data_IF_047635441945
#
_entry.id   IF_047635441945
#
_cell.length_a   1.000
_cell.length_b   1.000
_cell.length_c   1.000
_cell.angle_alpha   90.00
_cell.angle_beta   90.00
_cell.angle_gamma   90.00
#
_symmetry.space_group_name_H-M   'P 1'
#
loop_
_entity.id
_entity.type
_entity.pdbx_description
1 polymer ?
#
# COMPACT_ATOMS: atom_id res chain seq x y z
N UNK A 1 18.39 10.86 9.06
CA UNK A 1 16.95 10.57 8.25
C UNK A 1 17.00 9.75 6.96
N UNK A 2 18.18 9.21 6.77
CA UNK A 2 17.75 9.50 4.75
C UNK A 2 17.27 7.69 4.82
N UNK A 3 17.11 6.85 5.46
CA UNK A 3 16.48 5.40 5.07
C UNK A 3 14.73 4.89 5.00
N UNK A 4 14.50 5.75 5.88
CA UNK A 4 12.93 5.37 6.43
C UNK A 4 12.13 5.92 4.89
N UNK A 5 12.40 6.14 4.32
CA UNK A 5 11.35 6.49 3.41
C UNK A 5 11.23 5.10 2.17
N UNK A 6 13.26 4.59 2.04
CA UNK A 6 13.79 3.88 1.10
C UNK A 6 12.81 1.85 1.84
N UNK A 7 12.39 2.71 3.18
CA UNK A 7 12.22 1.23 3.63
C UNK A 7 10.35 0.92 3.42
N UNK A 8 9.86 2.11 3.51
CA UNK A 8 8.47 2.70 3.07
C UNK A 8 8.55 2.10 1.48
N UNK A 9 9.10 2.26 0.75
CA UNK A 9 8.71 2.06 -0.61
C UNK A 9 9.11 0.63 -1.02
N UNK A 10 10.17 -0.27 -0.06
CA UNK A 10 10.47 -1.89 -0.19
C UNK A 10 9.51 -2.80 0.59
N UNK A 11 8.89 -1.86 1.48
CA UNK A 11 7.44 -2.50 2.49
C UNK A 11 6.40 -2.36 1.54
N UNK A 12 6.14 -1.26 0.83
CA UNK A 12 4.59 -1.07 -0.11
C UNK A 12 4.64 -1.86 -1.64
N UNK A 13 6.28 -2.21 -2.12
CA UNK A 13 6.41 -2.96 -3.06
C UNK A 13 6.43 -4.64 -2.64
N UNK A 14 6.46 -5.18 -1.59
CA UNK A 14 6.47 -6.49 -1.34
C UNK A 14 5.10 -6.80 -0.87
N UNK A 15 4.02 -5.49 0.20
CA UNK A 15 3.18 -5.55 0.05
C UNK A 15 1.99 -5.62 -0.89
N UNK A 16 2.57 -5.30 -2.21
CA UNK A 16 1.69 -5.26 -3.65
C UNK A 16 1.96 -6.52 -4.14
N UNK A 17 3.36 -6.91 -4.28
CA UNK A 17 3.79 -8.71 -4.51
C UNK A 17 2.85 -9.30 -3.75
N UNK A 18 2.82 -9.71 -2.82
CA UNK A 18 2.53 -10.04 -1.90
C UNK A 18 0.81 -10.64 -2.08
N UNK A 19 0.14 -9.36 -2.08
CA UNK A 19 -1.41 -9.05 -2.66
C UNK A 19 -1.86 -9.65 -3.86
N UNK A 20 -0.99 -9.14 -5.64
CA UNK A 20 -0.90 -9.66 -6.39
C UNK A 20 -1.08 -11.17 -6.29
N UNK A 21 0.02 -11.56 -5.72
CA UNK A 21 0.20 -13.28 -5.49
C UNK A 21 -1.32 -13.93 -5.30
N UNK A 22 -1.68 -13.15 -3.71
CA UNK A 22 -2.82 -13.72 -3.39
C UNK A 22 -3.84 -13.50 -4.20
N UNK A 23 -4.55 -12.73 -4.60
CA UNK A 23 -5.45 -12.28 -5.60
C UNK A 23 -5.47 -13.43 -6.65
N UNK A 24 -3.99 -13.80 -7.47
CA UNK A 24 -4.06 -14.55 -8.53
C UNK A 24 -4.31 -16.18 -7.64
N UNK A 25 -3.70 -16.43 -6.29
CA UNK A 25 -4.14 -17.85 -5.92
C UNK A 25 -5.27 -18.14 -5.68
N UNK A 26 -6.58 -17.00 -5.58
CA UNK A 26 -8.12 -17.31 -5.12
C UNK A 26 -8.35 -16.79 -6.55
N UNK A 27 -8.13 -16.84 -7.39
CA UNK A 27 -8.57 -16.32 -9.28
C UNK A 27 -9.60 -15.38 -9.63
N UNK A 28 -9.00 -14.43 -8.01
CA UNK A 28 -9.67 -13.17 -7.97
C UNK A 28 -9.46 -12.16 -9.01
N UNK A 29 -10.20 -11.43 -10.20
CA UNK A 29 -10.06 -10.44 -11.19
C UNK A 29 -10.08 -9.43 -10.72
N UNK A 30 -8.97 -8.44 -10.36
CA UNK A 30 -9.84 -7.49 -9.57
C UNK A 30 -10.48 -5.89 -10.12
N UNK A 31 -10.92 -6.30 -11.39
CA UNK A 31 -11.51 -5.84 -12.26
C UNK A 31 -13.11 -5.91 -12.29
N UNK A 32 -13.21 -7.27 -11.69
CA UNK A 32 -14.57 -7.61 -11.95
C UNK A 32 -15.45 -7.32 -10.65
N UNK A 33 -14.59 -6.80 -9.43
CA UNK A 33 -15.23 -6.24 -8.06
C UNK A 33 -14.86 -5.20 -7.77
N UNK A 34 -15.06 -4.20 -7.86
CA UNK A 34 -14.90 -2.65 -7.13
C UNK A 34 -14.35 -2.83 -5.84
N UNK A 35 -14.71 -3.51 -4.97
CA UNK A 35 -14.42 -3.22 -3.67
C UNK A 35 -12.61 -4.19 -3.39
N UNK A 36 -12.46 -4.89 -4.44
CA UNK A 36 -11.03 -5.74 -4.70
C UNK A 36 -10.04 -4.55 -5.33
N UNK A 37 -10.28 -3.68 -6.26
CA UNK A 37 -9.89 -2.69 -6.48
C UNK A 37 -9.45 -1.46 -5.94
N UNK A 38 -10.63 -1.05 -5.53
CA UNK A 38 -10.91 0.15 -4.51
C UNK A 38 -10.08 0.22 -3.03
N UNK A 39 -10.34 -0.93 -2.38
CA UNK A 39 -9.68 -1.09 -1.11
C UNK A 39 -8.17 -0.59 -0.99
N UNK A 40 -7.00 -1.13 -2.20
CA UNK A 40 -6.11 -1.21 -2.30
C UNK A 40 -5.51 0.40 -2.76
N UNK A 41 -6.69 0.91 -3.00
CA UNK A 41 -6.09 2.51 -3.21
C UNK A 41 -7.01 3.59 -2.39
N UNK A 42 -8.00 3.39 -1.68
CA UNK A 42 -8.25 4.28 -0.34
C UNK A 42 -7.09 4.04 0.41
N UNK A 43 -7.00 2.78 0.84
CA UNK A 43 -5.64 2.68 1.68
C UNK A 43 -4.14 3.02 1.52
N UNK A 44 -3.48 3.39 0.45
CA UNK A 44 -2.90 4.04 -0.37
C UNK A 44 -3.24 5.66 -0.41
N UNK A 45 -4.26 6.06 -0.44
CA UNK A 45 -4.40 7.57 -0.28
C UNK A 45 -4.47 8.06 1.07
N UNK A 46 -5.16 7.40 2.00
CA UNK A 46 -5.14 7.03 3.83
C UNK A 46 -3.91 7.56 4.00
N UNK A 47 -3.15 6.41 3.80
CA UNK A 47 -1.50 6.19 3.94
C UNK A 47 -0.69 7.45 3.97
N UNK A 48 -0.86 8.06 2.48
CA UNK A 48 -0.47 9.66 1.92
C UNK A 48 -1.10 10.53 2.97
N UNK A 49 -2.18 10.30 3.43
CA UNK A 49 -2.79 11.73 4.12
C UNK A 49 -2.24 11.09 5.89
N UNK A 50 -2.08 10.54 6.01
CA UNK A 50 -1.56 10.07 7.16
C UNK A 50 -0.15 10.55 7.21
N UNK A 51 0.66 10.20 6.41
CA UNK A 51 2.50 10.60 6.03
C UNK A 51 2.03 12.31 6.12
N UNK A 52 0.82 12.89 5.38
CA UNK A 52 1.41 13.80 5.33
C UNK A 52 0.68 14.96 6.83
N UNK A 53 0.15 13.98 7.76
CA UNK A 53 0.08 14.83 8.89
C UNK A 53 0.79 13.76 9.89
N UNK A 54 1.68 12.69 9.73
CA UNK A 54 2.50 12.53 10.68
C UNK A 54 3.76 13.84 11.33
N UNK A 55 3.50 13.79 12.69
CA UNK A 55 4.82 15.06 13.06
C UNK A 55 6.33 13.96 12.87
N UNK A 56 6.68 14.31 11.60
CA UNK A 56 8.01 14.32 11.81
C UNK A 56 8.61 14.42 12.11
N UNK A 57 9.12 13.70 13.38
CA UNK A 57 9.84 14.13 15.00
C UNK A 57 11.45 14.29 14.15
N UNK A 58 11.04 15.95 14.75
CA UNK A 58 12.88 16.47 14.84
C UNK A 58 13.61 15.93 15.88
N UNK A 59 14.06 14.42 15.76
CA UNK A 59 15.43 14.32 16.61
C UNK A 59 16.15 13.20 15.39
#
# INVERSE_FOLDING_TARGET
MRGRPVLGVIFGLLFGVFFALLLQQFSIRPLDNLSVFGFPILGLLIGLALAKWAPFSRR
#
